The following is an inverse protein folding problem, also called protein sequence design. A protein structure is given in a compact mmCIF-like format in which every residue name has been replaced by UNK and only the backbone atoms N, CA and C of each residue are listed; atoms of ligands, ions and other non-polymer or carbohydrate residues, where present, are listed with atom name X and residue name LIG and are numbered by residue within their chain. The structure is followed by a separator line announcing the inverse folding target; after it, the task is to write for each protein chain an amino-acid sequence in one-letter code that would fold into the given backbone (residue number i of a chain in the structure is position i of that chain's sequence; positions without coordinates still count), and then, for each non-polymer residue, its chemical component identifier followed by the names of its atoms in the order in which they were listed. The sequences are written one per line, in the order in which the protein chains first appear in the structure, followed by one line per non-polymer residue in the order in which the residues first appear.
data_IF_999950853322
#
_entry.id   IF_999950853322
#
_cell.length_a   1.000
_cell.length_b   1.000
_cell.length_c   1.000
_cell.angle_alpha   90.00
_cell.angle_beta   90.00
_cell.angle_gamma   90.00
#
_symmetry.space_group_name_H-M   'P 1'
#
loop_
_entity.id
_entity.type
_entity.pdbx_description
1 polymer ?
#
# COMPACT_ATOMS: atom_id res chain seq x y z
N UNK A 1 6.83 -6.81 4.42
CA UNK A 1 6.62 -8.67 4.48
C UNK A 1 6.01 -8.55 3.43
N UNK A 2 7.30 -8.58 2.30
CA UNK A 2 6.72 -8.76 0.93
C UNK A 2 6.82 -10.45 0.37
N UNK A 3 6.16 -10.72 -0.51
CA UNK A 3 6.66 -12.13 -1.22
C UNK A 3 7.80 -12.29 -2.28
N UNK A 4 8.43 -11.30 -2.13
CA UNK A 4 9.95 -10.88 -2.27
C UNK A 4 10.93 -10.36 -1.73
N UNK A 5 12.03 -10.75 -1.72
CA UNK A 5 12.84 -9.90 -1.27
C UNK A 5 12.70 -8.41 -1.46
N UNK A 6 13.80 -7.85 -0.38
CA UNK A 6 13.84 -6.07 -0.90
C UNK A 6 15.18 -6.13 -1.77
N UNK A 7 15.19 -5.17 -2.94
CA UNK A 7 16.40 -5.85 -3.74
C UNK A 7 17.84 -4.77 -2.78
N UNK A 8 17.15 -4.12 -2.24
CA UNK A 8 18.00 -2.95 -0.93
C UNK A 8 18.74 -4.05 0.38
N UNK A 9 17.38 -5.27 1.12
CA UNK A 9 18.32 -6.22 1.63
C UNK A 9 18.18 -7.86 0.68
N UNK A 10 18.93 -8.30 0.15
CA UNK A 10 18.80 -9.52 -0.79
C UNK A 10 19.36 -10.53 0.14
N UNK A 11 19.39 -10.52 1.07
CA UNK A 11 20.31 -11.54 2.38
C UNK A 11 19.04 -12.06 3.17
N UNK A 12 18.04 -11.15 3.32
CA UNK A 12 16.97 -11.21 4.16
C UNK A 12 15.74 -11.57 3.60
N UNK A 13 15.82 -13.07 3.86
CA UNK A 13 14.65 -13.89 3.77
C UNK A 13 13.19 -13.31 4.41
N UNK A 14 12.39 -13.35 3.58
CA UNK A 14 10.60 -13.24 3.44
C UNK A 14 10.18 -14.08 4.58
N UNK A 15 9.07 -13.68 5.32
CA UNK A 15 8.45 -14.35 6.54
C UNK A 15 8.07 -15.45 5.46
N UNK A 16 7.53 -15.31 4.11
CA UNK A 16 7.17 -16.50 3.24
C UNK A 16 7.80 -17.47 3.40
N UNK A 17 9.35 -17.35 3.03
CA UNK A 17 10.66 -18.02 2.73
C UNK A 17 11.24 -18.97 4.82
N UNK A 18 10.62 -18.30 5.25
CA UNK A 18 10.71 -18.73 6.44
C UNK A 18 9.79 -19.42 7.00
N UNK A 19 8.65 -19.78 6.15
CA UNK A 19 7.41 -20.96 6.51
C UNK A 19 6.30 -20.19 7.16
N UNK A 20 6.38 -19.25 7.19
CA UNK A 20 4.99 -18.13 7.85
C UNK A 20 4.44 -17.04 6.84
N UNK A 21 2.88 -17.86 6.46
CA UNK A 21 2.26 -17.19 5.47
C UNK A 21 1.80 -16.19 6.11
N UNK A 22 2.79 -14.98 6.36
CA UNK A 22 2.39 -13.62 6.12
C UNK A 22 2.89 -12.92 5.27
N UNK A 23 2.17 -11.92 5.01
CA UNK A 23 2.24 -11.18 4.17
C UNK A 23 2.08 -9.92 4.19
N UNK A 24 2.46 -8.71 5.00
CA UNK A 24 1.93 -7.50 5.54
C UNK A 24 2.74 -6.44 5.05
N UNK A 25 2.33 -5.22 4.26
CA UNK A 25 2.92 -4.18 4.33
C UNK A 25 2.27 -2.95 4.16
N UNK A 26 3.19 -1.64 5.03
CA UNK A 26 2.51 -0.89 4.76
C UNK A 26 2.41 0.10 3.75
N UNK A 27 1.23 0.77 3.74
CA UNK A 27 0.86 1.30 2.44
C UNK A 27 0.39 2.76 3.21
N UNK A 28 0.14 3.20 1.63
CA UNK A 28 -0.25 5.24 2.20
C UNK A 28 -1.55 5.23 0.81
N UNK A 29 -2.20 6.03 1.05
CA UNK A 29 -2.84 6.38 0.22
C UNK A 29 -3.91 7.87 0.69
N UNK A 30 -5.12 8.32 -0.36
CA UNK A 30 -5.18 9.56 -0.09
C UNK A 30 -7.11 9.57 -0.34
N UNK A 31 -7.61 10.12 0.76
CA UNK A 31 -8.87 9.92 1.26
C UNK A 31 -9.05 11.42 0.62
N UNK A 32 -10.33 11.30 -0.05
CA UNK A 32 -11.42 12.86 -0.16
C UNK A 32 -12.69 12.95 0.25
N UNK A 33 -13.42 14.21 0.73
CA UNK A 33 -14.52 13.57 1.50
C UNK A 33 -15.62 13.40 0.28
N UNK A 34 -16.59 12.48 1.06
CA UNK A 34 -17.57 12.68 0.53
C UNK A 34 -18.53 13.71 -0.10
N UNK A 35 -18.95 13.47 -1.77
CA UNK A 35 -19.52 14.57 -2.64
C UNK A 35 -18.63 15.16 -3.15
N UNK A 36 -17.17 15.27 -3.04
CA UNK A 36 -16.28 16.06 -3.54
C UNK A 36 -16.47 16.08 -5.21
N UNK A 37 -16.34 16.67 -5.83
CA UNK A 37 -16.64 17.16 -7.19
C UNK A 37 -15.75 16.28 -7.91
N UNK A 38 -16.38 15.62 -9.23
CA UNK A 38 -16.06 14.61 -10.07
C UNK A 38 -14.64 15.15 -10.62
N UNK A 39 -14.40 16.57 -10.99
CA UNK A 39 -13.44 17.65 -11.36
C UNK A 39 -12.29 17.00 -10.39
N UNK A 40 -12.80 17.81 -9.59
CA UNK A 40 -11.76 18.25 -8.27
C UNK A 40 -11.28 16.44 -8.27
N UNK A 41 -11.65 15.25 -8.05
CA UNK A 41 -11.38 14.14 -7.76
C UNK A 41 -10.24 13.52 -9.20
N UNK A 42 -10.68 13.71 -10.49
CA UNK A 42 -10.01 13.81 -11.80
C UNK A 42 -8.56 14.44 -11.64
N UNK A 43 -8.38 15.62 -11.43
CA UNK A 43 -7.76 16.33 -11.15
C UNK A 43 -6.26 15.84 -10.24
N UNK A 44 -7.17 15.43 -9.14
CA UNK A 44 -6.12 14.64 -7.80
C UNK A 44 -5.26 13.42 -8.26
N UNK A 45 -6.35 12.90 -9.27
CA UNK A 45 -5.62 11.38 -9.61
C UNK A 45 -4.87 11.84 -10.64
N UNK A 46 -4.78 12.70 -11.70
CA UNK A 46 -3.93 13.00 -12.21
C UNK A 46 -2.68 13.36 -12.14
N UNK A 47 -2.74 14.45 -11.11
CA UNK A 47 -1.64 14.79 -10.75
C UNK A 47 -0.77 13.27 -9.90
N UNK A 48 -1.63 12.82 -8.80
CA UNK A 48 -0.66 11.64 -8.09
C UNK A 48 0.08 10.85 -9.24
N UNK A 49 -0.90 10.26 -10.52
CA UNK A 49 -0.28 9.30 -11.49
C UNK A 49 0.87 10.31 -12.46
N UNK A 50 0.88 11.35 -12.21
CA UNK A 50 2.00 12.11 -13.16
C UNK A 50 3.25 11.96 -12.31
N UNK A 51 2.86 12.43 -10.49
CA UNK A 51 4.10 12.24 -9.32
C UNK A 51 4.67 10.84 -9.59
N UNK A 52 3.65 9.62 -9.33
CA UNK A 52 4.44 8.54 -9.31
C UNK A 52 5.18 7.91 -10.47
N UNK A 53 5.30 8.52 -11.76
CA UNK A 53 5.75 8.31 -12.90
C UNK A 53 7.14 9.24 -12.81
N UNK A 54 7.15 10.30 -12.00
CA UNK A 54 8.24 11.51 -11.84
C UNK A 54 9.78 10.50 -11.60
N UNK A 55 10.66 10.84 -12.12
CA UNK A 55 11.89 10.05 -12.22
C UNK A 55 12.86 10.85 -10.61
N UNK A 56 12.29 11.79 -10.63
CA UNK A 56 13.33 12.40 -9.54
C UNK A 56 12.80 11.47 -8.33
N UNK A 57 11.31 11.75 -8.28
CA UNK A 57 10.55 10.82 -7.12
C UNK A 57 10.76 9.61 -7.19
N UNK A 58 11.24 8.85 -8.30
CA UNK A 58 11.42 6.93 -8.62
C UNK A 58 12.70 7.14 -7.76
N UNK A 59 13.29 8.12 -7.72
CA UNK A 59 14.78 8.00 -7.20
C UNK A 59 14.72 8.36 -6.58
N UNK A 60 14.16 8.96 -5.41
CA UNK A 60 14.07 9.41 -4.07
C UNK A 60 13.63 8.01 -2.92
N UNK A 61 12.34 7.19 -3.58
CA UNK A 61 11.84 6.15 -3.39
C UNK A 61 12.61 5.07 -3.36
N UNK A 62 13.13 4.84 -4.21
CA UNK A 62 14.31 3.73 -4.08
C UNK A 62 15.44 4.07 -3.51
N UNK A 63 15.97 4.95 -3.11
CA UNK A 63 17.47 5.54 -1.84
C UNK A 63 16.01 5.31 -0.55
N UNK A 64 14.98 5.76 -0.26
CA UNK A 64 14.37 6.17 1.29
C UNK A 64 13.91 4.09 1.12
N UNK A 65 14.13 3.51 0.28
CA UNK A 65 13.59 2.11 0.77
C UNK A 65 12.12 2.01 0.63
N UNK A 66 11.27 2.80 -0.17
CA UNK A 66 9.96 2.56 -0.38
C UNK A 66 9.66 2.34 -1.96
N UNK A 67 9.42 1.07 -1.77
CA UNK A 67 8.61 0.56 -2.91
C UNK A 67 6.95 1.14 -3.66
N UNK A 68 7.21 1.46 -4.40
CA UNK A 68 6.15 2.01 -5.01
C UNK A 68 5.06 0.95 -6.16
N UNK A 69 3.99 0.92 -5.58
CA UNK A 69 2.71 0.18 -5.93
C UNK A 69 1.73 1.15 -6.01
N UNK A 70 1.59 1.92 -7.12
CA UNK A 70 0.64 2.62 -7.54
C UNK A 70 -0.49 2.30 -7.86
N UNK A 71 -1.95 2.71 -7.24
CA UNK A 71 -2.95 1.79 -7.80
C UNK A 71 -4.27 3.55 -7.66
N UNK A 72 -4.75 2.70 -9.15
CA UNK A 72 -6.05 3.71 -9.66
C UNK A 72 -7.09 4.09 -8.22
N UNK A 73 -8.24 4.80 -7.84
CA UNK A 73 -8.92 5.13 -7.30
C UNK A 73 -9.98 3.65 -6.73
N UNK A 74 -10.17 3.04 -7.91
CA UNK A 74 -11.28 2.01 -7.72
C UNK A 74 -10.13 0.71 -7.24
N UNK A 75 -8.51 0.32 -7.98
CA UNK A 75 -7.50 -0.70 -7.56
C UNK A 75 -7.89 -0.43 -5.96
N UNK A 76 -7.58 1.08 -5.53
CA UNK A 76 -7.06 1.25 -3.86
C UNK A 76 -8.49 1.31 -3.33
N UNK A 77 -9.83 1.07 -3.51
CA UNK A 77 -10.61 0.74 -2.74
C UNK A 77 -10.98 -0.40 -2.89
N UNK A 78 -10.84 -1.03 -3.67
CA UNK A 78 -11.00 -2.87 -3.25
C UNK A 78 -9.52 -3.35 -2.74
N UNK A 79 -8.69 -2.70 -2.75
CA UNK A 79 -7.33 -3.05 -1.28
C UNK A 79 -7.69 -2.51 -0.42
N UNK A 80 -8.46 -1.35 -0.01
CA UNK A 80 -9.12 -1.28 1.33
C UNK A 80 -9.77 -1.92 1.95
N UNK A 81 -10.64 -2.30 1.30
CA UNK A 81 -11.54 -3.24 1.34
C UNK A 81 -11.02 -4.67 1.92
N UNK A 82 -10.57 -5.36 1.23
CA UNK A 82 -9.60 -6.37 1.30
C UNK A 82 -8.78 -5.95 2.53
N UNK A 83 -8.02 -5.24 2.68
CA UNK A 83 -7.13 -5.00 3.42
C UNK A 83 -7.78 -4.98 4.87
N UNK A 84 -8.95 -4.11 5.23
CA UNK A 84 -9.77 -3.71 5.86
C UNK A 84 -10.48 -5.07 6.90
N UNK A 85 -10.71 -6.27 5.84
CA UNK A 85 -11.17 -7.42 6.23
C UNK A 85 -9.66 -8.34 6.76
N UNK A 86 -9.24 -8.47 6.50
CA UNK A 86 -7.36 -9.02 6.75
C UNK A 86 -7.40 -8.63 8.24
N UNK A 87 -7.12 -7.02 8.55
CA UNK A 87 -6.81 -6.88 9.60
C UNK A 87 -7.73 -6.84 10.29
N UNK A 88 -9.37 -6.99 10.40
CA UNK A 88 -10.02 -7.25 11.10
C UNK A 88 -10.10 -8.45 11.19
N UNK A 89 -10.44 -9.62 10.51
CA UNK A 89 -9.68 -10.78 11.10
C UNK A 89 -8.60 -11.37 11.86
N UNK A 90 -7.93 -10.74 11.79
CA UNK A 90 -6.42 -10.74 12.43
C UNK A 90 -6.37 -10.25 13.88
N UNK A 91 -7.18 -9.42 14.14
CA UNK A 91 -7.41 -8.78 15.22
C UNK A 91 -7.77 -8.97 16.18
N UNK A 92 -9.60 -10.28 15.60
CA UNK A 92 -10.11 -10.85 16.18
C UNK A 92 -9.82 -11.88 16.59
N UNK A 93 -8.65 -12.95 15.50
CA UNK A 93 -7.77 -13.85 16.21
C UNK A 93 -6.67 -14.07 16.89
N UNK A 94 -6.09 -12.47 17.30
CA UNK A 94 -5.33 -12.52 18.16
C UNK A 94 -5.75 -11.89 19.37
N UNK A 95 -7.27 -11.54 19.62
CA UNK A 95 -7.75 -10.98 20.06
C UNK A 95 -7.36 -9.33 20.87
N UNK A 96 -7.21 -8.73 20.09
CA UNK A 96 -6.89 -7.07 20.00
C UNK A 96 -8.04 -6.39 19.35
N UNK A 97 -9.01 -6.95 19.35
CA UNK A 97 -10.21 -6.51 18.30
C UNK A 97 -11.06 -5.46 19.43
N UNK A 98 -10.64 -4.19 19.60
CA UNK A 98 -11.57 -3.31 20.50
C UNK A 98 -12.83 -3.67 20.56
N UNK A 99 -13.43 -3.60 21.58
CA UNK A 99 -14.86 -3.96 21.48
C UNK A 99 -15.63 -2.51 21.29
#
# INVERSE_FOLDING_TARGET
MDTKRDPLFPDVPTFKEQGVDVVFGTWRGIGLPKGVDPAIKSQIVDIFSKAMKDQEFISYTKKAGLNLAYQGPDEFAKFLAENAELVDKTMDSIGLKKK
#
